data_IF_527908463514
#
_entry.id   IF_527908463514
#
_cell.length_a   1.000
_cell.length_b   1.000
_cell.length_c   1.000
_cell.angle_alpha   90.00
_cell.angle_beta   90.00
_cell.angle_gamma   90.00
#
_symmetry.space_group_name_H-M   'P 1'
#
loop_
_entity.id
_entity.type
_entity.pdbx_description
1 polymer ?
#
# COMPACT_ATOMS: atom_id res chain seq x y z
N UNK A 1 13.44 27.90 -10.68
CA UNK A 1 13.50 26.99 -9.58
C UNK A 1 12.61 25.33 -10.32
N UNK A 2 13.42 24.60 -10.68
CA UNK A 2 12.48 23.24 -10.50
C UNK A 2 11.41 22.91 -9.50
N UNK A 3 10.39 22.85 -10.36
CA UNK A 3 9.33 21.88 -9.67
C UNK A 3 9.65 20.94 -10.40
N UNK A 4 10.40 19.67 -9.06
CA UNK A 4 10.42 18.97 -9.31
C UNK A 4 9.04 18.07 -9.46
N UNK A 5 8.14 17.42 -10.58
CA UNK A 5 7.55 16.97 -10.98
C UNK A 5 7.09 15.59 -9.94
N UNK A 6 6.88 15.53 -9.09
CA UNK A 6 6.76 14.19 -7.99
C UNK A 6 5.96 13.36 -9.06
N UNK A 7 7.04 12.23 -9.17
CA UNK A 7 6.95 11.28 -9.86
C UNK A 7 6.86 9.73 -9.16
N UNK A 8 5.12 9.65 -9.06
CA UNK A 8 4.83 8.41 -7.83
C UNK A 8 4.59 7.49 -8.81
N UNK A 9 4.88 6.75 -8.38
CA UNK A 9 4.62 5.27 -8.55
C UNK A 9 3.44 5.06 -8.04
N UNK A 10 2.14 4.94 -8.87
CA UNK A 10 0.83 4.89 -8.27
C UNK A 10 0.12 3.45 -8.06
N UNK A 11 0.88 2.48 -9.39
CA UNK A 11 0.03 1.12 -9.25
C UNK A 11 1.47 0.17 -9.76
N UNK A 12 0.87 -0.86 -9.00
CA UNK A 12 1.54 -2.11 -9.38
C UNK A 12 0.77 -3.18 -9.72
N UNK A 13 0.90 -3.53 -10.77
CA UNK A 13 -0.42 -4.64 -11.71
C UNK A 13 -0.09 -6.03 -11.96
N UNK A 14 -0.84 -6.79 -11.32
CA UNK A 14 -0.71 -8.14 -11.03
C UNK A 14 -1.27 -8.76 -12.23
N UNK A 15 -0.89 -9.58 -13.18
CA UNK A 15 -2.10 -10.63 -14.32
C UNK A 15 -1.93 -11.96 -13.42
N UNK A 16 -3.67 -12.25 -13.30
CA UNK A 16 -3.15 -13.44 -12.42
C UNK A 16 -4.93 -14.48 -13.07
N UNK A 17 -4.33 -15.70 -13.02
CA UNK A 17 -5.49 -16.74 -13.30
C UNK A 17 -6.59 -16.47 -11.75
N UNK A 18 -6.39 -16.93 -10.77
CA UNK A 18 -7.38 -16.61 -9.89
C UNK A 18 -6.96 -14.83 -9.19
N UNK A 19 -7.40 -13.75 -9.96
CA UNK A 19 -7.14 -12.44 -9.51
C UNK A 19 -7.75 -12.48 -7.92
N UNK A 20 -8.99 -12.84 -7.82
CA UNK A 20 -9.51 -12.95 -6.43
C UNK A 20 -8.50 -13.60 -4.93
N UNK A 21 -8.23 -14.79 -5.59
CA UNK A 21 -7.49 -15.82 -4.48
C UNK A 21 -5.99 -14.96 -4.43
N UNK A 22 -5.43 -14.27 -5.28
CA UNK A 22 -3.98 -13.71 -5.23
C UNK A 22 -4.20 -12.80 -4.70
N UNK A 23 -5.40 -11.52 -4.42
CA UNK A 23 -5.58 -10.34 -4.23
C UNK A 23 -5.96 -11.00 -2.39
N UNK A 24 -6.66 -12.00 -2.36
CA UNK A 24 -7.20 -12.14 -1.15
C UNK A 24 -5.65 -12.56 -0.01
N UNK A 25 -4.79 -13.25 -0.62
CA UNK A 25 -3.22 -13.75 -0.12
C UNK A 25 -2.39 -11.93 0.30
N UNK A 26 -2.47 -11.38 -0.44
CA UNK A 26 -2.10 -10.01 -0.37
C UNK A 26 -2.53 -9.51 0.81
N UNK A 27 -3.90 -9.40 0.89
CA UNK A 27 -4.64 -8.29 1.92
C UNK A 27 -4.41 -9.53 2.92
N UNK A 28 -4.55 -10.87 3.38
CA UNK A 28 -4.54 -11.34 4.73
C UNK A 28 -2.88 -11.56 5.00
N UNK A 29 -2.04 -11.78 4.36
CA UNK A 29 -0.28 -11.67 4.60
C UNK A 29 0.21 -10.21 5.22
N UNK A 30 -0.11 -8.94 4.27
CA UNK A 30 0.42 -8.04 4.48
C UNK A 30 -0.57 -7.36 5.25
N UNK A 31 -1.68 -7.54 5.58
CA UNK A 31 -2.77 -6.06 6.57
C UNK A 31 -3.36 -5.05 4.94
N UNK A 32 -3.10 -5.35 3.60
CA UNK A 32 -3.65 -4.13 3.39
C UNK A 32 -5.04 -3.94 3.33
N UNK A 33 -5.03 -2.98 2.61
CA UNK A 33 -6.80 -2.31 2.86
C UNK A 33 -7.42 -2.95 1.31
N UNK A 34 -8.59 -3.59 1.37
CA UNK A 34 -9.61 -3.42 0.02
C UNK A 34 -9.77 -2.45 -0.32
N UNK A 35 -9.36 -2.23 -1.77
CA UNK A 35 -10.25 -0.97 -2.67
C UNK A 35 -11.47 -1.48 -3.74
N UNK A 36 -11.88 -1.02 -4.24
CA UNK A 36 -12.94 -1.04 -5.37
C UNK A 36 -12.59 -2.39 -6.03
N UNK A 37 -13.74 -2.54 -7.26
CA UNK A 37 -13.77 -3.57 -8.51
C UNK A 37 -14.20 -3.02 -9.59
N UNK A 38 -13.34 -2.84 -10.30
CA UNK A 38 -14.29 -2.97 -12.11
C UNK A 38 -14.58 -4.07 -12.75
N UNK A 39 -15.15 -3.83 -13.43
CA UNK A 39 -15.29 -4.63 -14.83
C UNK A 39 -14.98 -3.35 -16.05
N UNK A 40 -13.87 -4.00 -17.06
CA UNK A 40 -13.34 -3.12 -18.01
C UNK A 40 -14.02 -4.18 -19.38
N UNK A 41 -13.95 -3.60 -20.46
CA UNK A 41 -14.73 -3.83 -21.57
C UNK A 41 -14.17 -3.47 -23.01
N UNK A 42 -13.98 -3.83 -23.95
CA UNK A 42 -13.87 -3.49 -25.08
C UNK A 42 -14.80 -2.25 -25.66
N UNK A 43 -14.65 -1.46 -26.42
CA UNK A 43 -12.73 -0.94 -27.57
C UNK A 43 -11.61 -0.21 -26.33
N UNK A 44 -12.55 0.59 -25.46
CA UNK A 44 -11.49 1.45 -24.40
C UNK A 44 -10.20 0.41 -23.92
N UNK A 45 -10.23 -0.41 -23.26
CA UNK A 45 -9.95 -1.78 -22.82
C UNK A 45 -8.43 -1.58 -23.69
N UNK A 46 -8.82 -2.64 -24.76
CA UNK A 46 -8.04 -3.06 -25.73
C UNK A 46 -6.82 -2.16 -26.81
N UNK A 47 -7.43 -0.89 -26.76
CA UNK A 47 -6.86 -0.01 -27.07
C UNK A 47 -5.81 1.22 -26.05
N UNK A 48 -6.42 1.18 -24.49
CA UNK A 48 -5.47 1.86 -23.25
C UNK A 48 -4.05 0.53 -23.40
N UNK A 49 -4.52 -0.67 -23.00
CA UNK A 49 -3.94 -1.46 -22.71
C UNK A 49 -2.94 -2.39 -23.87
N UNK A 50 -3.51 -2.09 -25.14
CA UNK A 50 -2.57 -2.79 -26.11
C UNK A 50 -3.29 -3.81 -26.49
N UNK A 51 -3.71 -4.85 -26.31
CA UNK A 51 -4.71 -6.45 -25.94
C UNK A 51 -6.06 -6.04 -26.26
N UNK A 52 -6.12 -6.73 -27.80
CA UNK A 52 -7.40 -7.26 -28.73
C UNK A 52 -8.30 -8.17 -27.89
N UNK A 53 -9.51 -7.11 -27.62
CA UNK A 53 -10.80 -7.55 -27.29
C UNK A 53 -10.64 -8.21 -25.80
N UNK A 54 -9.58 -7.37 -25.00
CA UNK A 54 -9.75 -7.29 -23.46
C UNK A 54 -10.62 -6.98 -22.68
N UNK A 55 -11.50 -8.24 -22.63
CA UNK A 55 -12.38 -8.34 -21.48
C UNK A 55 -11.67 -8.42 -20.21
N UNK A 56 -12.05 -7.71 -19.43
CA UNK A 56 -11.22 -8.23 -18.01
C UNK A 56 -11.84 -7.38 -16.59
N UNK A 57 -11.35 -8.39 -14.97
CA UNK A 57 -11.87 -7.37 -14.09
C UNK A 57 -10.50 -6.73 -13.60
N UNK A 58 -10.65 -5.94 -12.73
CA UNK A 58 -10.08 -5.59 -11.89
C UNK A 58 -9.94 -5.24 -10.80
N UNK A 59 -9.30 -5.63 -9.69
CA UNK A 59 -9.52 -5.49 -8.58
C UNK A 59 -8.50 -4.60 -7.46
N UNK A 60 -8.88 -4.16 -6.46
CA UNK A 60 -7.40 -3.29 -5.87
C UNK A 60 -7.48 -3.39 -4.14
N UNK A 61 -6.59 -3.42 -3.89
CA UNK A 61 -5.46 -3.20 -2.72
C UNK A 61 -4.58 -2.29 -2.65
N UNK A 62 -5.07 -0.92 -1.31
CA UNK A 62 -4.21 0.16 -1.26
C UNK A 62 -3.34 -0.59 0.36
N UNK A 63 -2.29 0.02 0.42
CA UNK A 63 -1.23 -0.18 1.74
C UNK A 63 -1.63 1.34 2.23
N UNK A 64 -0.17 1.17 3.13
CA UNK A 64 -0.52 3.06 3.74
C UNK A 64 0.13 4.41 2.89
N UNK A 65 0.29 3.87 1.92
CA UNK A 65 0.78 5.14 1.11
C UNK A 65 -0.03 6.10 0.98
N UNK A 66 -0.25 7.18 0.59
CA UNK A 66 -1.24 8.22 -0.46
C UNK A 66 -1.25 7.52 -2.08
N UNK A 67 -2.32 7.65 -2.56
CA UNK A 67 -2.51 7.65 -3.94
C UNK A 67 -1.62 6.26 -4.56
N UNK A 68 -1.61 5.16 -3.87
CA UNK A 68 -0.71 4.03 -4.56
C UNK A 68 -2.05 3.06 -4.02
N UNK A 69 -1.47 2.15 -5.65
CA UNK A 69 -2.38 0.43 -5.26
C UNK A 69 -1.89 -0.66 -5.97
N UNK A 70 -1.98 -1.88 -5.58
CA UNK A 70 -2.04 -2.97 -5.92
C UNK A 70 -2.77 -3.30 -6.74
N UNK A 71 -2.94 -3.80 -8.48
CA UNK A 71 -3.70 -3.91 -9.28
C UNK A 71 -4.24 -5.41 -9.51
N UNK A 72 -5.36 -5.93 -9.48
CA UNK A 72 -5.38 -7.31 -9.91
C UNK A 72 -6.20 -7.27 -10.81
N UNK A 73 -5.46 -7.83 -12.28
CA UNK A 73 -6.61 -8.17 -13.10
C UNK A 73 -6.42 -9.35 -13.21
N UNK A 74 -8.19 -9.79 -13.82
CA UNK A 74 -7.84 -11.71 -14.50
C UNK A 74 -9.04 -10.91 -15.87
N UNK A 75 -8.00 -11.33 -16.90
CA UNK A 75 -8.53 -11.49 -18.01
C UNK A 75 -9.61 -12.56 -19.00
N UNK A 76 -10.59 -12.21 -18.96
CA UNK A 76 -11.25 -13.45 -19.46
C UNK A 76 -11.34 -13.77 -21.13
N UNK A 77 -10.97 -12.37 -21.97
CA UNK A 77 -10.35 -12.66 -23.47
C UNK A 77 -9.57 -11.31 -23.18
N UNK A 78 -7.91 -11.58 -23.97
CA UNK A 78 -8.19 -13.44 -24.06
C UNK A 78 -7.68 -13.88 -23.00
N UNK A 79 -7.31 -15.11 -22.79
CA UNK A 79 -7.27 -15.92 -21.67
C UNK A 79 -5.90 -16.09 -21.79
N UNK A 80 -5.15 -15.60 -20.54
CA UNK A 80 -3.47 -15.09 -20.13
C UNK A 80 -3.06 -17.05 -20.50
N UNK A 81 -1.72 -16.83 -20.22
CA UNK A 81 -0.84 -17.90 -20.28
C UNK A 81 -0.24 -17.99 -19.59
N UNK A 82 -0.05 -19.49 -18.67
CA UNK A 82 1.11 -19.48 -17.66
C UNK A 82 1.69 -19.22 -18.26
N UNK A 83 2.30 -18.89 -16.73
CA UNK A 83 3.77 -18.58 -16.24
C UNK A 83 5.05 -19.83 -16.22
N UNK A 84 5.77 -20.19 -16.92
CA UNK A 84 7.16 -21.18 -16.86
C UNK A 84 7.10 -21.45 -15.47
N UNK A 85 6.98 -22.93 -15.34
CA UNK A 85 7.07 -23.33 -13.99
C UNK A 85 8.72 -23.27 -13.86
N UNK A 86 9.62 -22.96 -14.53
CA UNK A 86 10.91 -22.83 -14.63
C UNK A 86 11.51 -21.15 -14.42
N UNK A 87 10.22 -20.11 -14.51
CA UNK A 87 10.39 -18.59 -14.25
C UNK A 87 11.45 -18.22 -13.19
N UNK A 88 12.60 -17.72 -13.30
CA UNK A 88 13.63 -17.18 -12.14
C UNK A 88 13.51 -15.60 -12.46
N UNK A 89 13.69 -14.98 -11.05
CA UNK A 89 13.93 -13.08 -11.79
C UNK A 89 14.85 -12.84 -12.18
N UNK A 90 15.54 -13.61 -12.82
CA UNK A 90 16.71 -13.11 -14.41
C UNK A 90 16.05 -13.28 -15.22
N UNK A 91 14.62 -13.69 -15.58
CA UNK A 91 13.88 -13.76 -16.73
C UNK A 91 13.53 -12.59 -17.06
N UNK A 92 13.62 -11.79 -18.27
CA UNK A 92 13.37 -10.68 -19.10
C UNK A 92 12.04 -10.53 -18.71
N UNK A 93 11.52 -9.19 -17.65
CA UNK A 93 9.84 -9.25 -17.31
C UNK A 93 10.22 -8.21 -15.89
N UNK A 94 9.15 -8.37 -15.00
CA UNK A 94 8.86 -7.18 -13.93
C UNK A 94 8.78 -8.70 -13.14
N UNK A 95 9.57 -8.92 -11.87
CA UNK A 95 9.88 -10.13 -11.67
C UNK A 95 9.58 -10.15 -10.23
N UNK A 96 9.93 -9.23 -9.48
CA UNK A 96 9.43 -9.21 -7.88
C UNK A 96 9.19 -7.68 -7.39
N UNK A 97 8.11 -8.03 -6.58
CA UNK A 97 8.07 -6.38 -5.80
C UNK A 97 8.06 -6.81 -4.31
N UNK A 98 8.83 -6.04 -3.49
CA UNK A 98 9.10 -5.53 -2.37
C UNK A 98 8.20 -4.39 -1.31
N UNK A 99 7.65 -5.21 -0.23
CA UNK A 99 7.14 -4.88 0.73
C UNK A 99 7.58 -4.38 1.59
N UNK A 100 7.87 -3.62 2.74
CA UNK A 100 8.27 -2.80 3.86
C UNK A 100 6.97 -3.18 4.97
N UNK A 101 7.57 -3.75 5.67
CA UNK A 101 6.26 -4.27 6.85
C UNK A 101 7.02 -4.33 8.55
N UNK A 102 5.91 -3.10 9.44
CA UNK A 102 6.22 -2.95 10.60
C UNK A 102 5.83 -3.85 11.15
N UNK A 103 5.67 -4.93 11.33
CA UNK A 103 5.80 -6.37 11.98
C UNK A 103 6.10 -7.60 11.06
N UNK A 104 7.23 -7.78 11.19
CA UNK A 104 7.93 -8.35 10.37
C UNK A 104 7.16 -9.94 10.86
N UNK A 105 7.35 -10.14 11.86
CA UNK A 105 7.28 -11.71 12.50
C UNK A 105 5.79 -11.60 12.58
N UNK A 106 4.76 -11.42 12.80
CA UNK A 106 3.36 -11.17 12.46
C UNK A 106 3.05 -11.80 10.62
N UNK A 107 4.30 -10.96 9.93
CA UNK A 107 4.26 -11.10 8.38
C UNK A 107 4.53 -12.57 8.17
N UNK A 108 5.35 -12.78 8.99
CA UNK A 108 5.84 -14.25 8.71
C UNK A 108 5.05 -15.46 9.19
N UNK A 109 4.21 -14.98 10.42
CA UNK A 109 3.25 -16.11 10.67
C UNK A 109 1.69 -16.06 9.74
N UNK A 110 1.94 -14.79 9.00
CA UNK A 110 0.41 -14.51 7.93
C UNK A 110 1.29 -15.40 6.90
N UNK A 111 2.13 -15.45 6.45
CA UNK A 111 2.83 -16.45 5.24
C UNK A 111 2.57 -17.72 5.55
N UNK A 112 2.93 -18.31 6.82
CA UNK A 112 3.02 -19.57 6.90
C UNK A 112 1.27 -20.38 7.10
N UNK A 113 0.77 -19.14 7.50
CA UNK A 113 -1.25 -19.12 7.57
C UNK A 113 -1.64 -19.52 6.16
N UNK A 114 -1.42 -18.36 5.37
CA UNK A 114 -2.00 -18.42 3.70
C UNK A 114 -1.68 -18.83 3.09
N UNK A 115 -0.23 -19.47 3.26
CA UNK A 115 1.04 -19.94 1.97
C UNK A 115 0.56 -21.21 2.16
N UNK A 116 1.02 -22.12 1.40
CA UNK A 116 0.54 -23.45 1.29
C UNK A 116 2.38 -23.65 1.25
N UNK A 117 2.82 -23.11 1.56
CA UNK A 117 4.44 -23.03 2.08
C UNK A 117 4.87 -23.43 3.55
N UNK A 118 5.85 -23.24 3.95
CA UNK A 118 6.52 -22.97 5.34
C UNK A 118 6.89 -21.65 5.03
N UNK A 119 6.80 -20.89 6.46
CA UNK A 119 7.40 -19.45 6.60
C UNK A 119 8.60 -19.76 6.24
N UNK A 120 9.40 -18.74 5.11
CA UNK A 120 10.71 -18.94 4.84
C UNK A 120 11.72 -18.20 6.18
N UNK A 121 13.15 -18.40 6.15
CA UNK A 121 13.99 -18.24 7.38
C UNK A 121 14.62 -17.29 6.64
N UNK A 122 14.09 -15.67 8.10
CA UNK A 122 14.67 -14.64 7.78
C UNK A 122 16.16 -14.59 7.33
N UNK A 123 16.87 -13.50 6.58
CA UNK A 123 18.13 -13.37 6.50
C UNK A 123 18.38 -11.72 7.12
N UNK A 124 19.50 -11.39 7.61
CA UNK A 124 20.03 -10.16 8.28
C UNK A 124 19.89 -10.01 9.42
N UNK A 125 20.02 -8.83 9.99
CA UNK A 125 19.96 -8.31 11.63
C UNK A 125 18.59 -7.93 12.09
N UNK A 126 18.11 -8.18 13.17
CA UNK A 126 16.89 -7.79 13.71
C UNK A 126 17.08 -5.78 13.25
N UNK A 127 15.86 -5.82 12.96
CA UNK A 127 15.76 -4.39 12.60
C UNK A 127 15.58 -4.13 10.87
N UNK A 128 16.29 -5.29 10.10
CA UNK A 128 16.92 -5.17 8.54
C UNK A 128 16.90 -6.52 8.43
N UNK A 129 15.86 -7.24 8.87
CA UNK A 129 15.68 -8.69 8.23
C UNK A 129 14.73 -8.61 6.80
N UNK A 130 15.18 -9.55 6.21
CA UNK A 130 14.46 -9.92 4.74
C UNK A 130 14.18 -11.04 4.91
N UNK A 131 13.35 -11.51 4.14
CA UNK A 131 12.43 -12.70 3.61
C UNK A 131 12.23 -12.82 1.99
N UNK A 132 12.28 -13.48 1.09
CA UNK A 132 11.73 -13.94 -0.26
C UNK A 132 10.57 -14.76 -0.35
N UNK A 133 9.47 -14.97 -0.82
CA UNK A 133 8.64 -15.81 -1.12
C UNK A 133 7.87 -15.72 -2.12
N UNK A 134 6.98 -16.78 -2.70
CA UNK A 134 6.04 -16.98 -3.79
C UNK A 134 4.85 -16.89 -3.72
N UNK A 135 4.38 -15.42 -4.04
CA UNK A 135 2.56 -15.16 -3.84
C UNK A 135 1.83 -16.93 -4.55
N UNK A 136 0.93 -16.70 -4.57
CA UNK A 136 0.12 -18.14 -4.95
C UNK A 136 0.35 -18.10 -6.81
N UNK A 137 0.21 -17.27 -7.17
CA UNK A 137 0.05 -17.27 -8.65
C UNK A 137 1.81 -17.41 -9.40
N UNK A 138 2.73 -17.38 -8.22
CA UNK A 138 4.02 -17.98 -8.44
C UNK A 138 5.47 -16.48 -8.50
N UNK A 139 4.62 -15.23 -8.58
CA UNK A 139 5.43 -14.33 -8.78
C UNK A 139 6.13 -14.08 -7.01
N UNK A 140 7.67 -13.30 -7.41
CA UNK A 140 8.25 -12.87 -6.45
C UNK A 140 7.79 -11.87 -5.66
N UNK A 141 7.66 -12.25 -3.95
CA UNK A 141 7.63 -11.20 -3.30
C UNK A 141 8.73 -10.99 -2.18
N UNK A 142 9.40 -9.96 -2.00
CA UNK A 142 9.89 -9.79 -1.15
C UNK A 142 9.60 -8.89 0.36
N UNK A 143 9.71 -9.53 1.39
CA UNK A 143 9.66 -8.57 2.72
C UNK A 143 10.47 -8.07 3.53
N UNK A 144 10.48 -6.72 3.31
CA UNK A 144 11.43 -5.92 4.33
C UNK A 144 11.53 -5.81 5.47
N UNK A 145 11.83 -6.07 6.75
CA UNK A 145 11.67 -5.54 7.97
C UNK A 145 12.14 -3.75 8.05
N UNK A 146 13.22 -2.77 7.11
CA UNK A 146 13.33 -1.98 7.37
C UNK A 146 12.86 -1.43 5.90
N UNK A 147 12.18 -0.09 5.98
CA UNK A 147 11.63 0.57 4.43
C UNK A 147 13.05 0.90 3.72
N UNK A 148 13.01 0.13 2.49
CA UNK A 148 13.96 0.41 1.40
C UNK A 148 14.17 1.75 0.98
N UNK A 149 13.36 2.56 0.99
CA UNK A 149 13.12 4.10 1.15
C UNK A 149 13.62 4.69 2.06
N UNK A 150 13.76 4.56 3.56
CA UNK A 150 14.62 4.86 4.62
C UNK A 150 16.16 4.79 4.50
N UNK A 151 16.49 4.05 3.86
CA UNK A 151 18.18 4.14 2.99
C UNK A 151 18.84 5.07 2.39
N UNK A 152 17.45 5.66 1.58
CA UNK A 152 17.75 7.03 0.54
C UNK A 152 17.79 8.31 1.15
N UNK A 153 18.73 9.11 1.26
CA UNK A 153 19.04 11.02 1.73
C UNK A 153 17.55 11.47 1.11
N UNK A 154 17.22 12.25 1.96
CA UNK A 154 16.17 12.82 1.78
C UNK A 154 15.16 12.17 0.77
N UNK A 155 15.01 10.93 0.76
CA UNK A 155 13.46 10.51 0.74
C UNK A 155 12.64 9.96 1.95
N UNK A 156 11.19 10.72 2.12
CA UNK A 156 10.50 10.54 2.87
C UNK A 156 9.02 9.98 2.58
N UNK A 157 8.54 8.83 3.46
CA UNK A 157 7.13 8.35 3.07
C UNK A 157 6.25 9.16 3.52
N UNK A 158 5.44 9.48 2.62
CA UNK A 158 3.68 10.34 3.17
C UNK A 158 3.69 9.15 3.40
N UNK A 159 3.15 8.70 4.36
CA UNK A 159 2.22 7.97 4.96
C UNK A 159 0.81 8.62 5.41
N UNK A 160 -0.02 8.14 4.42
CA UNK A 160 -1.57 8.58 4.68
C UNK A 160 -2.41 7.40 5.68
N UNK A 161 -2.22 6.50 5.88
CA UNK A 161 -2.50 5.45 6.81
C UNK A 161 -1.63 4.64 7.37
N UNK A 162 -1.23 4.93 8.38
CA UNK A 162 0.03 4.67 9.31
C UNK A 162 -0.69 3.17 10.41
N UNK A 163 -2.22 3.06 10.29
CA UNK A 163 -2.50 1.70 10.58
C UNK A 163 -2.63 0.81 9.53
N UNK A 164 -2.16 0.88 8.57
CA UNK A 164 -1.91 -0.16 7.24
C UNK A 164 -0.31 -0.69 7.68
N UNK A 165 -0.26 -1.83 8.13
CA UNK A 165 1.51 -2.73 8.60
C UNK A 165 2.26 -2.57 7.20
N UNK A 166 1.63 -2.72 6.07
CA UNK A 166 2.69 -2.63 4.72
C UNK A 166 2.71 -1.74 3.69
N UNK A 167 3.77 -1.62 3.21
CA UNK A 167 4.04 -0.40 2.35
C UNK A 167 5.00 -1.32 0.85
N UNK A 168 4.31 -0.93 0.00
CA UNK A 168 4.90 -1.58 -1.26
C UNK A 168 5.91 -0.41 -2.14
N UNK A 169 6.91 -0.82 -2.21
CA UNK A 169 7.94 -0.30 -2.10
C UNK A 169 8.76 -0.58 -3.30
N UNK A 170 9.02 -1.67 -3.54
CA UNK A 170 9.99 -1.57 -4.78
C UNK A 170 9.72 -3.08 -5.92
N UNK A 171 10.07 -2.73 -6.90
CA UNK A 171 9.73 -3.73 -8.27
C UNK A 171 11.37 -3.80 -8.73
N UNK A 172 11.63 -5.48 -8.85
CA UNK A 172 12.77 -5.14 -9.50
C UNK A 172 12.69 -5.78 -10.94
N UNK A 173 13.47 -5.45 -12.29
CA UNK A 173 12.95 -5.67 -13.32
C UNK A 173 14.14 -6.29 -13.98
N UNK A 174 14.40 -7.20 -15.07
CA UNK A 174 15.17 -7.62 -15.38
C UNK A 174 15.26 -7.13 -16.88
N UNK A 175 15.85 -7.01 -17.42
CA UNK A 175 16.13 -6.02 -18.78
C UNK A 175 17.27 -6.84 -19.26
N UNK A 176 16.98 -6.21 -20.99
CA UNK A 176 18.17 -6.96 -21.54
C UNK A 176 19.41 -5.94 -21.63
N UNK A 177 19.07 -4.46 -21.53
CA UNK A 177 20.37 -3.94 -21.39
C UNK A 177 19.89 -2.84 -20.73
N UNK A 178 21.16 -2.32 -20.01
CA UNK A 178 20.66 -1.33 -18.42
C UNK A 178 20.70 -0.17 -19.70
N UNK A 179 21.31 0.36 -20.89
CA UNK A 179 21.77 1.32 -21.91
C UNK A 179 20.03 1.98 -21.95
N UNK A 180 19.55 1.14 -22.58
CA UNK A 180 17.78 0.94 -23.25
C UNK A 180 17.24 1.06 -22.07
N UNK A 181 17.32 0.80 -21.15
CA UNK A 181 16.56 0.48 -19.84
C UNK A 181 16.58 1.84 -19.27
N UNK A 182 17.65 2.82 -19.32
CA UNK A 182 17.59 3.87 -18.78
C UNK A 182 17.12 5.29 -19.64
N UNK A 183 17.46 4.45 -20.74
CA UNK A 183 16.53 5.56 -22.02
C UNK A 183 14.99 5.63 -21.59
N UNK A 184 14.72 4.63 -21.39
CA UNK A 184 13.22 3.81 -21.07
C UNK A 184 12.40 4.70 -19.82
N UNK A 185 13.46 4.07 -18.30
CA UNK A 185 12.71 4.58 -17.44
C UNK A 185 13.20 6.08 -16.90
N UNK A 186 14.30 6.30 -16.93
CA UNK A 186 15.34 7.36 -16.56
C UNK A 186 14.98 8.62 -17.54
N UNK A 187 15.14 8.39 -19.02
CA UNK A 187 14.96 9.71 -20.13
C UNK A 187 13.45 9.87 -20.98
N UNK A 188 12.60 8.76 -21.12
CA UNK A 188 10.80 8.96 -21.13
C UNK A 188 10.39 8.77 -19.92
N UNK A 189 10.94 8.39 -19.19
CA UNK A 189 9.50 8.26 -17.85
C UNK A 189 9.73 8.92 -16.53
N UNK A 190 11.25 9.47 -16.44
CA UNK A 190 12.14 10.74 -15.44
C UNK A 190 11.99 9.75 -14.00
N UNK A 191 12.27 9.01 -14.09
CA UNK A 191 12.35 8.27 -12.45
C UNK A 191 14.11 8.51 -12.25
N UNK A 192 14.18 8.82 -11.02
CA UNK A 192 15.68 9.77 -10.73
C UNK A 192 16.68 8.34 -10.37
N UNK A 193 17.98 8.48 -11.08
CA UNK A 193 18.83 7.25 -10.58
C UNK A 193 19.17 7.96 -9.20
N UNK A 194 19.42 6.59 -8.56
CA UNK A 194 19.71 6.72 -7.12
C UNK A 194 21.24 6.51 -7.20
N UNK A 195 22.36 7.19 -7.14
CA UNK A 195 23.75 7.34 -7.14
C UNK A 195 24.66 6.29 -5.91
N UNK A 196 25.33 6.00 -6.77
CA UNK A 196 26.18 5.25 -5.28
C UNK A 196 25.08 4.08 -4.02
N UNK A 197 24.30 3.80 -5.01
CA UNK A 197 23.50 2.83 -3.97
C UNK A 197 22.91 2.00 -4.79
N UNK A 198 23.12 0.54 -3.63
CA UNK A 198 22.48 -0.88 -4.07
C UNK A 198 21.09 -1.69 -3.38
N UNK A 199 20.18 -2.11 -4.10
CA UNK A 199 19.52 -2.58 -3.14
C UNK A 199 19.63 -3.71 -2.60
N UNK A 200 20.20 -4.78 -3.59
CA UNK A 200 20.70 -6.04 -4.08
C UNK A 200 22.21 -6.14 -4.37
N UNK A 201 22.63 -7.25 -3.85
CA UNK A 201 23.78 -7.52 -4.13
C UNK A 201 24.08 -9.34 -4.08
N UNK A 202 25.21 -9.96 -4.78
CA UNK A 202 25.09 -11.02 -5.06
C UNK A 202 24.70 -12.23 -4.16
N UNK A 203 24.99 -11.69 -2.56
CA UNK A 203 24.22 -12.39 -1.39
C UNK A 203 22.65 -12.67 -1.79
N UNK A 204 22.11 -11.60 -2.09
CA UNK A 204 20.50 -11.87 -2.00
C UNK A 204 20.01 -12.52 -3.22
N UNK A 205 21.14 -12.77 -4.67
CA UNK A 205 20.71 -13.33 -5.88
C UNK A 205 20.55 -14.79 -5.36
N UNK A 206 21.17 -15.18 -4.14
CA UNK A 206 21.78 -16.69 -3.66
C UNK A 206 20.32 -17.20 -2.93
N UNK A 207 19.60 -15.82 -2.33
CA UNK A 207 18.55 -16.39 -1.78
C UNK A 207 17.35 -16.59 -2.52
N UNK A 208 17.27 -16.34 -4.24
CA UNK A 208 16.41 -16.42 -4.68
C UNK A 208 16.88 -17.72 -5.89
N UNK A 209 17.62 -18.47 -5.30
CA UNK A 209 17.97 -19.81 -6.20
C UNK A 209 19.23 -19.20 -6.83
N UNK A 210 19.51 -18.18 -6.95
CA UNK A 210 20.48 -17.72 -8.42
C UNK A 210 21.85 -18.27 -7.78
N UNK A 211 23.07 -19.15 -8.64
CA UNK A 211 24.05 -19.17 -7.75
C UNK A 211 24.92 -18.71 -9.02
N UNK A 212 26.65 -17.82 -9.16
CA UNK A 212 27.75 -17.85 -9.86
C UNK A 212 26.70 -16.51 -10.39
N UNK A 213 26.05 -15.53 -10.47
CA UNK A 213 25.34 -14.88 -10.65
C UNK A 213 26.85 -13.64 -11.04
N UNK A 214 26.77 -13.17 -12.53
CA UNK A 214 27.27 -11.69 -13.21
C UNK A 214 26.31 -11.12 -13.79
N UNK A 215 25.93 -9.71 -13.15
CA UNK A 215 24.92 -9.22 -13.42
C UNK A 215 24.93 -7.32 -13.24
N UNK A 216 24.58 -6.63 -13.74
CA UNK A 216 24.74 -5.08 -13.20
C UNK A 216 23.23 -4.60 -13.05
N UNK A 217 23.60 -3.68 -11.88
CA UNK A 217 21.97 -3.17 -11.54
C UNK A 217 22.14 -1.92 -11.39
N UNK A 218 21.19 -1.46 -11.81
CA UNK A 218 20.70 0.29 -11.75
C UNK A 218 19.60 0.31 -10.50
N UNK A 219 19.43 1.23 -9.54
CA UNK A 219 18.61 1.52 -8.75
C UNK A 219 17.97 3.07 -9.14
N UNK A 220 16.71 3.21 -9.15
CA UNK A 220 16.07 4.28 -9.86
C UNK A 220 14.79 4.66 -8.58
N UNK A 221 14.30 6.13 -8.49
CA UNK A 221 13.55 6.44 -7.34
C UNK A 221 12.47 7.12 -8.42
N UNK A 222 11.20 6.74 -7.93
CA UNK A 222 10.14 8.21 -7.66
C UNK A 222 10.27 8.96 -6.72
N UNK A 223 9.25 9.50 -5.94
CA UNK A 223 8.79 10.32 -4.86
C UNK A 223 8.55 9.00 -3.44
N UNK A 224 8.47 8.00 -4.40
CA UNK A 224 7.34 6.77 -3.29
C UNK A 224 7.83 5.45 -3.37
N UNK A 225 8.75 5.51 -4.15
CA UNK A 225 8.88 3.79 -4.89
C UNK A 225 10.29 3.84 -5.59
N UNK A 226 11.11 2.81 -5.49
CA UNK A 226 12.55 2.06 -6.11
C UNK A 226 12.33 1.51 -7.13
N UNK A 227 12.79 1.53 -8.45
CA UNK A 227 13.09 0.68 -9.19
C UNK A 227 14.19 0.08 -9.73
N UNK A 228 14.30 -1.40 -9.76
CA UNK A 228 15.69 -1.61 -9.64
C UNK A 228 15.67 -2.28 -11.18
N UNK A 229 16.81 -2.01 -11.86
CA UNK A 229 17.12 -2.53 -13.70
C UNK A 229 18.08 -3.25 -13.07
N UNK A 230 17.63 -4.40 -13.92
CA UNK A 230 19.13 -5.36 -13.53
C UNK A 230 18.92 -6.56 -14.89
N UNK A 231 20.53 -6.02 -15.53
CA UNK A 231 20.81 -6.87 -16.66
C UNK A 231 21.50 -8.25 -16.13
N UNK A 232 21.12 -9.44 -16.44
CA UNK A 232 21.88 -10.53 -16.17
C UNK A 232 22.55 -11.03 -17.46
N UNK A 233 23.87 -11.54 -17.30
CA UNK A 233 25.06 -12.28 -18.06
C UNK A 233 24.82 -13.82 -17.68
N UNK A 234 25.08 -14.11 -16.36
CA UNK A 234 24.82 -15.30 -15.84
C UNK A 234 23.90 -15.23 -14.73
N UNK A 235 22.53 -15.95 -14.95
CA UNK A 235 22.78 -16.67 -15.66
C UNK A 235 22.04 -15.74 -17.10
N UNK A 236 21.54 -16.72 -18.40
CA UNK A 236 21.34 -15.85 -19.52
C UNK A 236 20.09 -15.99 -19.51
N UNK A 237 19.44 -14.33 -19.40
CA UNK A 237 17.73 -14.30 -19.40
C UNK A 237 17.44 -15.19 -20.10
N UNK A 238 16.11 -15.42 -19.75
CA UNK A 238 14.68 -15.97 -21.06
C UNK A 238 14.31 -14.58 -21.19
N UNK A 239 14.15 -14.49 -22.62
CA UNK A 239 13.19 -13.66 -23.08
C UNK A 239 11.92 -14.04 -22.97
N UNK A 240 11.34 -13.84 -23.47
CA UNK A 240 9.16 -13.59 -23.06
C UNK A 240 8.93 -14.27 -24.41
N UNK A 241 8.58 -15.46 -24.29
CA UNK A 241 7.81 -16.15 -24.97
C UNK A 241 6.71 -15.46 -26.13
N UNK A 242 7.23 -16.52 -27.73
CA UNK A 242 7.02 -15.60 -28.75
C UNK A 242 5.37 -15.68 -28.45
N UNK A 243 4.84 -14.28 -29.25
CA UNK A 243 3.47 -14.05 -28.57
C UNK A 243 2.76 -13.65 -27.61
N UNK A 244 3.74 -13.76 -26.42
CA UNK A 244 4.01 -12.34 -24.59
C UNK A 244 2.76 -11.73 -25.28
N UNK A 245 1.57 -11.12 -24.10
CA UNK A 245 1.18 -10.43 -23.83
C UNK A 245 1.02 -9.84 -22.86
N UNK A 246 0.44 -8.96 -22.31
CA UNK A 246 0.32 -8.37 -20.70
C UNK A 246 -1.03 -8.90 -20.07
N UNK A 247 -1.82 -9.51 -20.68
CA UNK A 247 -2.65 -10.54 -20.23
C UNK A 247 -2.14 -12.06 -19.71
N UNK A 248 -0.74 -12.15 -19.96
CA UNK A 248 0.04 -13.12 -19.28
C UNK A 248 0.04 -13.12 -17.85
N UNK A 249 0.06 -14.77 -17.49
CA UNK A 249 0.47 -14.31 -15.87
C UNK A 249 1.64 -13.71 -15.26
N UNK A 250 1.71 -12.90 -14.42
CA UNK A 250 3.05 -12.71 -13.92
C UNK A 250 2.40 -10.79 -13.64
N UNK A 251 3.91 -10.38 -13.15
CA UNK A 251 3.61 -8.65 -12.76
C UNK A 251 3.48 -8.13 -14.36
N UNK A 252 2.57 -7.09 -14.18
CA UNK A 252 1.86 -6.69 -15.45
C UNK A 252 2.84 -5.52 -15.91
N UNK A 253 2.96 -5.02 -14.85
CA UNK A 253 3.96 -3.43 -15.27
C UNK A 253 3.59 -2.31 -13.98
N UNK A 254 4.05 -1.07 -14.07
CA UNK A 254 3.85 -0.36 -13.11
C UNK A 254 3.61 1.14 -14.02
N UNK A 255 2.15 1.86 -12.83
CA UNK A 255 2.11 3.18 -13.42
C UNK A 255 2.80 4.05 -12.75
N UNK A 256 2.99 5.51 -13.39
CA UNK A 256 3.27 6.74 -13.06
C UNK A 256 2.35 7.47 -12.77
N UNK A 257 2.08 7.74 -11.95
CA UNK A 257 1.05 8.43 -11.46
C UNK A 257 1.20 10.21 -11.21
N UNK A 258 -0.10 10.98 -11.66
CA UNK A 258 0.31 12.24 -11.84
C UNK A 258 -1.21 13.09 -11.36
N UNK A 259 -0.91 13.96 -10.58
CA UNK A 259 -1.86 14.50 -9.67
C UNK A 259 -2.52 15.51 -10.88
N UNK A 260 -1.80 16.34 -11.61
CA UNK A 260 -2.14 17.49 -12.34
C UNK A 260 -2.71 16.96 -13.64
N UNK A 261 -3.70 17.10 -14.36
CA UNK A 261 -3.90 16.57 -15.83
C UNK A 261 -2.48 17.38 -16.89
N UNK A 262 -1.69 18.48 -16.44
CA UNK A 262 -1.01 19.01 -17.56
C UNK A 262 0.32 18.39 -17.04
N UNK A 263 0.53 18.01 -15.85
CA UNK A 263 1.71 17.10 -15.24
C UNK A 263 1.70 15.64 -16.26
N UNK A 264 0.55 15.30 -16.34
CA UNK A 264 0.30 13.96 -17.19
C UNK A 264 0.68 14.35 -18.76
N UNK A 265 -0.05 15.24 -19.20
CA UNK A 265 0.29 15.92 -20.73
C UNK A 265 1.63 16.37 -21.13
N UNK A 266 2.46 16.56 -20.08
CA UNK A 266 4.00 16.97 -20.45
C UNK A 266 4.75 15.86 -20.22
N UNK A 267 4.32 14.78 -19.21
CA UNK A 267 5.32 13.64 -19.10
C UNK A 267 4.51 12.68 -20.24
N UNK A 268 3.26 12.64 -21.08
CA UNK A 268 3.34 11.82 -22.09
C UNK A 268 3.46 12.68 -23.08
N UNK A 269 4.43 13.67 -23.42
CA UNK A 269 4.64 14.11 -24.58
C UNK A 269 6.25 13.83 -24.25
N UNK A 270 6.61 13.99 -23.54
CA UNK A 270 8.24 13.71 -23.35
C UNK A 270 8.96 12.18 -23.51
N UNK A 271 7.49 11.56 -22.73
CA UNK A 271 7.52 9.88 -23.12
C UNK A 271 7.81 9.70 -24.17
N UNK A 272 6.49 9.95 -25.64
CA UNK A 272 6.41 10.27 -27.00
C UNK A 272 8.42 10.53 -27.69
N UNK A 273 8.62 11.68 -27.31
CA UNK A 273 9.72 12.40 -27.74
C UNK A 273 10.95 11.58 -27.50
N UNK A 274 11.13 10.78 -26.39
CA UNK A 274 12.08 9.90 -25.96
C UNK A 274 11.92 8.25 -26.38
N UNK A 275 10.86 7.87 -27.74
CA UNK A 275 10.92 6.93 -28.52
C UNK A 275 10.01 5.99 -27.60
N UNK A 276 8.94 6.34 -26.74
CA UNK A 276 8.10 5.27 -26.09
C UNK A 276 6.45 5.28 -26.72
N UNK A 277 6.31 4.17 -27.27
CA UNK A 277 5.22 3.50 -28.16
C UNK A 277 3.77 3.47 -27.35
N UNK A 278 2.74 4.51 -27.85
CA UNK A 278 1.62 4.24 -27.05
C UNK A 278 0.69 3.36 -27.71
N UNK A 279 0.00 2.77 -26.90
CA UNK A 279 -1.16 1.69 -27.38
C UNK A 279 -2.09 2.28 -28.52
N UNK A 280 -2.34 3.59 -28.21
CA UNK A 280 -3.40 4.33 -28.98
C UNK A 280 -3.51 5.50 -28.63
N UNK A 281 -4.72 6.54 -28.99
CA UNK A 281 -5.33 7.73 -28.38
C UNK A 281 -5.31 7.63 -27.06
N UNK A 282 -4.69 8.51 -25.89
CA UNK A 282 -5.25 8.65 -24.85
C UNK A 282 -6.70 8.60 -23.98
N UNK A 283 -6.82 7.62 -23.63
CA UNK A 283 -8.27 8.14 -22.97
C UNK A 283 -8.23 8.85 -21.86
N UNK A 284 -8.87 9.78 -22.21
CA UNK A 284 -9.11 10.95 -20.94
C UNK A 284 -10.89 11.04 -21.45
N UNK A 285 -11.52 10.10 -19.88
CA UNK A 285 -13.01 9.88 -19.67
C UNK A 285 -13.16 9.73 -18.36
N UNK A 286 -13.62 11.12 -17.88
CA UNK A 286 -14.53 10.90 -16.72
C UNK A 286 -13.87 10.49 -15.08
N UNK A 287 -13.07 9.27 -15.31
CA UNK A 287 -12.79 8.93 -14.10
C UNK A 287 -11.45 9.13 -14.58
N UNK A 288 -10.48 8.81 -15.38
CA UNK A 288 -9.31 9.22 -15.48
C UNK A 288 -8.92 9.72 -16.73
N UNK A 289 -7.51 10.04 -16.77
CA UNK A 289 -6.74 10.02 -17.92
C UNK A 289 -5.62 8.95 -18.17
N UNK A 290 -5.56 8.08 -19.03
CA UNK A 290 -4.73 7.03 -19.20
C UNK A 290 -4.07 6.95 -20.04
N UNK A 291 -3.26 5.91 -20.08
CA UNK A 291 -2.57 5.60 -21.77
C UNK A 291 -1.24 4.48 -21.33
N UNK A 292 -0.96 2.93 -21.99
CA UNK A 292 0.12 2.73 -21.69
C UNK A 292 0.96 2.79 -23.00
N UNK A 293 2.24 2.71 -22.38
CA UNK A 293 3.29 3.41 -23.65
C UNK A 293 4.35 2.20 -23.32
N UNK A 294 4.79 1.83 -24.27
CA UNK A 294 5.77 0.80 -24.34
C UNK A 294 7.44 0.64 -24.80
N UNK A 295 7.81 0.29 -24.73
CA UNK A 295 10.11 0.75 -25.01
C UNK A 295 9.73 -0.12 -26.53
N UNK A 296 11.21 -0.20 -26.95
CA UNK A 296 11.25 -0.74 -28.24
C UNK A 296 11.84 -2.37 -27.63
N UNK A 297 11.57 -2.63 -26.25
CA UNK A 297 11.69 -4.31 -26.14
C UNK A 297 10.83 -4.91 -25.79
N UNK A 298 9.30 -3.84 -25.71
CA UNK A 298 7.89 -4.48 -25.34
C UNK A 298 7.83 -4.22 -24.03
N UNK A 299 8.51 -3.60 -22.64
CA UNK A 299 8.12 -2.87 -22.02
C UNK A 299 6.90 -2.01 -21.82
N UNK A 300 5.92 -2.19 -21.16
CA UNK A 300 5.19 -1.46 -20.68
C UNK A 300 5.27 -0.45 -19.48
N UNK A 301 4.57 0.87 -19.55
CA UNK A 301 4.42 2.08 -18.44
C UNK A 301 3.03 2.19 -18.91
N UNK A 302 2.59 2.11 -17.71
CA UNK A 302 0.68 2.93 -17.42
C UNK A 302 1.35 4.75 -16.98
N UNK A 303 0.56 5.44 -17.87
CA UNK A 303 0.81 6.63 -17.16
C UNK A 303 -0.31 6.96 -16.74
N UNK A 304 -0.87 7.43 -15.76
CA UNK A 304 -2.17 7.71 -14.74
C UNK A 304 -2.82 8.85 -14.11
N UNK A 305 -3.58 9.91 -14.66
CA UNK A 305 -4.24 10.56 -13.64
C UNK A 305 -5.27 9.95 -13.26
N UNK A 306 -5.82 9.76 -11.83
CA UNK A 306 -6.87 9.37 -11.80
C UNK A 306 -7.34 10.51 -10.88
N UNK A 307 -8.35 11.47 -11.05
CA UNK A 307 -9.19 12.25 -10.41
C UNK A 307 -9.84 11.80 -9.11
N UNK A 308 -8.90 12.95 -7.93
CA UNK A 308 -9.37 12.74 -6.74
C UNK A 308 -10.85 12.35 -6.29
N UNK A 309 -11.47 12.97 -6.98
CA UNK A 309 -13.32 13.02 -6.51
C UNK A 309 -13.77 12.04 -6.78
N UNK A 310 -13.03 10.79 -7.49
CA UNK A 310 -13.39 9.72 -7.89
C UNK A 310 -12.80 8.66 -7.31
N UNK A 311 -11.53 8.30 -6.92
CA UNK A 311 -11.07 7.66 -6.06
C UNK A 311 -11.74 6.24 -5.30
N UNK A 312 -12.97 6.57 -5.27
CA UNK A 312 -14.03 5.26 -4.77
C UNK A 312 -14.06 4.68 -5.71
N UNK A 313 -14.45 4.87 -6.89
CA UNK A 313 -14.53 4.11 -7.96
C UNK A 313 -13.43 3.77 -8.74
N UNK A 314 -12.03 4.38 -8.37
CA UNK A 314 -10.98 4.11 -9.26
C UNK A 314 -9.31 3.47 -8.41
N UNK A 315 -10.03 3.02 -6.93
CA UNK A 315 -9.29 1.72 -6.62
C UNK A 315 -8.48 2.73 -5.15
N UNK A 316 -8.19 3.94 -5.39
CA UNK A 316 -7.46 4.41 -4.42
C UNK A 316 -7.94 5.22 -2.87
N UNK A 317 -9.14 4.52 -3.16
CA UNK A 317 -10.02 4.63 -1.82
C UNK A 317 -10.19 3.26 -1.48
N UNK A 318 -10.46 3.13 0.74
CA UNK A 318 -11.04 1.92 0.88
C UNK A 318 -12.33 1.48 0.36
N UNK A 319 -12.78 0.49 -0.25
CA UNK A 319 -14.03 -0.60 -0.04
C UNK A 319 -14.62 -0.70 1.56
N UNK A 320 -14.24 -1.38 1.85
CA UNK A 320 -14.36 -1.19 3.42
C UNK A 320 -15.07 -0.22 4.03
N UNK A 321 -15.65 -0.02 5.34
CA UNK A 321 -16.14 0.91 6.15
C UNK A 321 -14.54 1.56 6.80
N UNK A 322 -14.79 2.74 6.67
CA UNK A 322 -13.01 3.69 6.80
C UNK A 322 -14.01 4.82 7.45
N UNK A 323 -13.26 5.52 8.72
CA UNK A 323 -13.50 6.55 9.71
C UNK A 323 -12.62 7.09 9.29
N UNK A 324 -11.77 8.40 9.38
CA UNK A 324 -11.04 9.03 9.98
C UNK A 324 -11.23 10.46 10.64
N UNK A 325 -10.81 11.02 11.45
CA UNK A 325 -11.25 12.14 12.20
C UNK A 325 -9.61 12.45 12.72
N UNK A 326 -8.97 13.55 12.56
CA UNK A 326 -7.78 14.27 12.95
C UNK A 326 -8.07 15.78 13.76
N UNK A 327 -7.60 16.03 14.83
CA UNK A 327 -7.68 17.41 15.04
C UNK A 327 -6.49 17.39 16.20
N UNK A 328 -6.13 18.98 15.99
CA UNK A 328 -5.09 19.38 16.90
C UNK A 328 -5.33 19.65 18.12
N UNK A 329 -5.18 19.72 19.49
CA UNK A 329 -5.39 19.98 20.69
C UNK A 329 -4.06 20.67 21.63
N UNK A 330 -4.23 22.28 21.75
CA UNK A 330 -3.25 22.70 22.80
C UNK A 330 -3.74 22.46 23.97
N UNK A 331 -2.47 21.20 24.06
CA UNK A 331 -1.91 20.44 25.35
C UNK A 331 -1.04 19.74 25.02
N UNK A 332 -0.58 19.36 26.12
CA UNK A 332 1.35 18.27 26.09
C UNK A 332 0.68 16.76 25.50
N UNK A 333 1.43 16.09 25.04
CA UNK A 333 1.47 14.88 24.33
C UNK A 333 0.92 14.03 25.50
N UNK A 334 1.32 13.88 27.02
CA UNK A 334 1.33 13.09 27.99
C UNK A 334 0.05 12.80 28.69
N UNK A 335 -0.66 14.57 28.55
CA UNK A 335 -1.45 14.85 28.83
C UNK A 335 -2.85 14.61 28.08
N UNK A 336 -2.73 14.50 26.95
CA UNK A 336 -3.97 14.39 25.97
C UNK A 336 -4.03 12.20 25.89
N UNK A 337 -2.93 11.99 25.74
CA UNK A 337 -2.50 10.35 26.12
C UNK A 337 -3.16 9.86 27.20
N UNK A 338 -3.07 10.62 28.52
CA UNK A 338 -3.62 9.65 29.30
C UNK A 338 -5.32 9.86 29.24
N UNK A 339 -6.12 11.08 28.57
CA UNK A 339 -7.05 11.20 28.97
C UNK A 339 -7.91 10.35 27.46
N UNK A 340 -6.85 9.88 26.38
CA UNK A 340 -7.34 9.24 25.77
C UNK A 340 -7.10 7.57 25.50
N UNK A 341 -6.26 7.20 26.78
CA UNK A 341 -6.23 6.02 26.99
C UNK A 341 -7.31 5.64 28.52
N UNK A 342 -7.69 6.80 29.31
CA UNK A 342 -8.69 6.72 30.32
C UNK A 342 -10.02 5.88 29.91
N UNK A 343 -10.12 4.29 29.57
CA UNK A 343 -11.03 3.52 29.08
C UNK A 343 -12.37 3.95 30.02
N UNK A 344 -12.67 3.82 31.19
CA UNK A 344 -13.34 4.18 32.08
C UNK A 344 -13.67 5.32 32.42
N UNK A 345 -13.04 6.60 32.14
CA UNK A 345 -13.18 7.86 31.61
C UNK A 345 -13.66 8.52 30.02
N UNK A 346 -13.80 7.42 29.57
CA UNK A 346 -14.27 8.01 27.90
C UNK A 346 -15.68 9.12 27.86
N UNK A 347 -16.71 8.40 28.99
CA UNK A 347 -17.73 8.64 29.29
C UNK A 347 -17.87 10.52 29.04
N UNK A 348 -16.17 11.14 29.80
CA UNK A 348 -16.24 12.63 29.89
C UNK A 348 -16.14 13.08 28.50
N UNK A 349 -16.23 12.26 27.71
CA UNK A 349 -15.77 13.27 26.61
C UNK A 349 -16.32 13.03 25.23
N UNK A 350 -16.99 11.40 25.26
CA UNK A 350 -17.39 10.86 23.93
C UNK A 350 -18.93 10.85 24.37
N UNK A 351 -19.58 9.96 23.79
CA UNK A 351 -21.06 9.69 23.83
C UNK A 351 -21.11 8.16 24.81
N UNK A 352 -20.06 7.56 24.54
CA UNK A 352 -19.74 5.96 25.03
C UNK A 352 -19.75 6.67 26.56
N UNK A 353 -20.24 5.57 27.49
CA UNK A 353 -19.82 5.30 28.45
C UNK A 353 -18.72 4.16 28.74
N UNK A 354 -17.51 4.15 29.41
CA UNK A 354 -16.50 3.37 29.41
C UNK A 354 -16.57 2.47 31.18
N UNK A 355 -16.18 0.84 30.96
CA UNK A 355 -15.51 0.19 32.25
C UNK A 355 -14.51 -0.83 31.37
N UNK A 356 -13.42 -1.10 32.40
CA UNK A 356 -12.76 -1.90 32.17
C UNK A 356 -13.14 -2.91 32.53
N UNK A 357 -13.20 -4.35 32.08
CA UNK A 357 -13.53 -5.58 32.34
C UNK A 357 -12.66 -6.26 32.30
N UNK A 358 -11.53 -6.33 31.70
CA UNK A 358 -10.00 -7.00 32.31
C UNK A 358 -8.96 -5.98 31.84
N UNK A 359 -8.29 -5.90 32.49
CA UNK A 359 -6.62 -5.11 32.99
C UNK A 359 -5.75 -5.54 31.93
N UNK A 360 -5.01 -4.59 31.15
CA UNK A 360 -3.52 -5.02 30.02
C UNK A 360 -2.85 -5.13 30.88
N UNK A 361 -1.40 -5.09 30.37
CA UNK A 361 -0.10 -4.97 30.68
C UNK A 361 0.53 -4.75 30.05
N UNK A 362 1.76 -3.52 29.89
CA UNK A 362 2.20 -3.32 31.17
C UNK A 362 1.31 -2.55 31.90
N UNK A 363 0.34 -1.70 31.33
CA UNK A 363 -0.49 -0.68 31.72
C UNK A 363 -1.79 -1.26 32.27
N UNK A 364 -2.53 -1.25 33.29
CA UNK A 364 -4.01 -1.65 33.07
C UNK A 364 -4.76 -1.35 31.83
N UNK A 365 -4.39 -0.07 31.08
CA UNK A 365 -5.48 0.17 29.91
C UNK A 365 -4.70 -0.05 28.85
N UNK A 366 -3.48 -0.71 28.97
CA UNK A 366 -2.80 -0.99 27.74
C UNK A 366 -2.94 -2.37 26.90
N UNK A 367 -1.91 -3.47 26.46
CA UNK A 367 -2.03 -4.32 25.39
C UNK A 367 -2.48 -5.70 26.37
N UNK A 368 -3.81 -6.08 25.78
CA UNK A 368 -4.66 -6.94 25.96
C UNK A 368 -5.82 -6.42 26.93
N UNK A 369 -5.87 -5.71 27.13
CA UNK A 369 -6.86 -4.63 28.11
C UNK A 369 -8.53 -5.24 27.41
N UNK A 370 -9.59 -5.48 28.41
CA UNK A 370 -10.84 -5.78 27.45
C UNK A 370 -11.65 -4.47 28.26
N UNK A 371 -12.07 -3.61 27.77
CA UNK A 371 -12.97 -2.58 27.66
C UNK A 371 -14.68 -3.06 27.28
N UNK A 372 -15.73 -2.35 27.87
CA UNK A 372 -17.23 -2.30 27.63
C UNK A 372 -17.40 -1.16 27.46
N UNK A 373 -17.36 -0.76 26.44
CA UNK A 373 -18.25 0.91 25.45
C UNK A 373 -19.96 1.06 25.82
N UNK A 374 -20.60 1.10 26.47
CA UNK A 374 -22.22 1.27 26.42
C UNK A 374 -22.63 2.95 26.24
N UNK A 375 -23.62 2.51 24.97
CA UNK A 375 -24.56 3.99 24.93
C UNK A 375 -26.06 3.65 24.41
N UNK A 376 -26.98 4.57 24.32
CA UNK A 376 -28.33 4.19 24.54
C UNK A 376 -28.79 3.43 23.27
N UNK A 377 -29.02 2.23 23.91
CA UNK A 377 -29.46 0.58 22.68
C UNK A 377 -28.13 0.33 22.58
N UNK A 378 -27.38 0.50 22.47
CA UNK A 378 -25.77 -0.26 22.18
C UNK A 378 -25.19 -0.50 23.93
N UNK A 379 -24.32 -2.01 23.51
CA UNK A 379 -23.24 -2.56 24.75
C UNK A 379 -22.46 -3.05 23.66
N UNK A 380 -21.07 -2.89 23.69
CA UNK A 380 -20.13 -3.17 23.30
C UNK A 380 -18.81 -3.54 23.71
N UNK A 381 -18.05 -4.71 23.50
CA UNK A 381 -16.76 -4.90 23.97
C UNK A 381 -15.85 -4.95 23.35
N UNK A 382 -14.46 -4.24 23.69
CA UNK A 382 -13.23 -4.05 22.98
C UNK A 382 -12.20 -4.56 23.53
N UNK A 383 -11.04 -4.98 22.99
CA UNK A 383 -9.88 -5.35 22.84
C UNK A 383 -8.66 -4.38 22.51
N UNK A 384 -8.19 -3.99 23.37
CA UNK A 384 -6.51 -2.92 22.82
C UNK A 384 -5.44 -4.45 22.64
N UNK A 385 -5.38 -4.10 21.35
CA UNK A 385 -4.38 -5.21 20.38
C UNK A 385 -2.75 -4.77 20.03
N UNK A 386 -2.75 -3.24 20.43
CA UNK A 386 -1.27 -2.70 20.03
C UNK A 386 -1.45 -1.53 21.07
N UNK A 387 0.17 -1.45 21.16
CA UNK A 387 0.10 -0.17 22.68
C UNK A 387 1.54 -0.01 22.57
N UNK A 388 1.90 1.47 21.82
CA UNK A 388 2.87 2.47 21.78
C UNK A 388 2.95 3.41 22.61
N UNK A 389 3.82 3.42 23.63
CA UNK A 389 3.26 4.34 25.05
C UNK A 389 3.50 5.97 24.57
N UNK A 390 2.20 7.08 24.57
CA UNK A 390 2.16 8.72 24.06
C UNK A 390 2.67 8.50 22.55
N UNK A 391 2.23 7.65 21.45
CA UNK A 391 2.62 7.20 20.05
C UNK A 391 1.13 6.76 19.49
N UNK A 392 0.48 5.67 20.07
CA UNK A 392 -0.53 4.69 18.96
C UNK A 392 -0.70 3.65 19.80
N UNK A 393 -2.23 3.27 20.23
CA UNK A 393 -2.68 2.30 20.14
C UNK A 393 -3.74 1.58 19.48
N UNK A 394 -3.76 0.56 19.32
CA UNK A 394 -5.32 -0.30 18.69
C UNK A 394 -6.06 -0.77 19.31
N UNK A 395 -7.23 -1.00 18.81
CA UNK A 395 -8.41 -1.50 19.42
C UNK A 395 -9.04 -2.19 18.50
N UNK A 396 -9.46 -3.45 19.00
CA UNK A 396 -10.69 -4.69 18.07
C UNK A 396 -11.83 -4.70 18.79
N UNK A 397 -12.74 -4.85 18.12
CA UNK A 397 -14.28 -4.89 18.61
C UNK A 397 -14.31 -6.87 19.09
N UNK A 398 -14.65 -7.34 19.86
CA UNK A 398 -14.69 -8.77 20.11
C UNK A 398 -16.68 -8.89 20.09
N UNK A 399 -17.40 -7.86 20.44
CA UNK A 399 -18.90 -7.95 20.77
C UNK A 399 -19.72 -6.94 20.51
N UNK A 400 -20.77 -6.78 20.07
CA UNK A 400 -21.87 -6.17 20.50
C UNK A 400 -22.46 -5.35 19.92
N UNK A 401 -21.68 -5.15 18.40
CA UNK A 401 -21.95 -4.06 16.78
C UNK A 401 -21.79 -5.00 15.80
N UNK A 402 -22.77 -4.92 14.79
CA UNK A 402 -23.19 -5.43 13.79
C UNK A 402 -21.87 -5.23 12.44
N UNK A 403 -20.96 -5.55 13.00
CA UNK A 403 -19.45 -5.40 11.76
C UNK A 403 -18.01 -6.22 12.11
N UNK A 404 -18.25 -6.98 11.16
CA UNK A 404 -16.56 -7.79 10.88
C UNK A 404 -15.39 -7.29 10.97
N UNK A 405 -14.06 -7.52 11.39
CA UNK A 405 -12.95 -6.95 10.87
C UNK A 405 -12.89 -5.92 11.69
N UNK A 406 -13.63 -5.47 12.63
CA UNK A 406 -13.35 -3.91 13.13
C UNK A 406 -11.78 -3.49 14.12
N UNK A 407 -11.17 -2.44 13.59
CA UNK A 407 -10.18 -2.11 14.06
C UNK A 407 -10.20 -0.94 14.60
N UNK A 408 -9.77 0.05 15.10
CA UNK A 408 -9.82 1.63 15.43
C UNK A 408 -8.26 1.73 16.14
N UNK A 409 -7.62 2.24 15.59
CA UNK A 409 -6.25 3.09 16.01
C UNK A 409 -5.77 4.29 16.10
N UNK A 410 -5.63 4.92 17.44
CA UNK A 410 -5.55 6.03 17.91
C UNK A 410 -3.76 6.56 17.86
N UNK A 411 -3.34 7.46 17.00
CA UNK A 411 -2.15 8.18 17.07
C UNK A 411 -2.37 9.33 17.39
N UNK A 412 -1.19 9.42 18.23
CA UNK A 412 -0.50 10.99 18.56
C UNK A 412 0.57 11.68 18.34
N UNK A 413 0.52 12.73 17.93
CA UNK A 413 2.64 12.94 18.18
C UNK A 413 2.07 14.51 18.37
N UNK A 414 3.47 14.62 19.69
CA UNK A 414 2.98 16.00 19.84
C UNK A 414 4.22 17.14 19.11
N UNK A 415 4.46 18.31 19.02
CA UNK A 415 4.78 19.73 18.42
C UNK A 415 4.40 20.53 19.24
N UNK A 416 5.62 21.72 19.47
CA UNK A 416 5.64 22.70 20.43
C UNK A 416 3.88 23.13 21.38
N UNK A 417 4.41 21.85 21.83
CA UNK A 417 2.96 21.78 23.36
C UNK A 417 1.83 21.67 22.60
N UNK A 418 1.71 21.28 21.46
CA UNK A 418 0.31 21.18 20.23
C UNK A 418 0.51 19.85 20.50
N UNK A 419 -0.62 18.73 20.23
CA UNK A 419 -0.96 17.49 20.18
C UNK A 419 -1.78 17.00 18.81
N UNK A 420 -1.45 16.45 18.08
CA UNK A 420 -1.90 16.11 16.91
C UNK A 420 -3.18 14.77 17.39
N UNK A 421 -3.96 14.62 17.54
CA UNK A 421 -4.47 13.20 17.55
C UNK A 421 -4.95 13.04 16.28
N UNK A 422 -5.01 11.80 15.71
CA UNK A 422 -5.98 11.25 14.73
C UNK A 422 -6.59 9.76 15.52
N UNK A 423 -8.02 9.66 14.82
CA UNK A 423 -8.52 7.99 14.88
C UNK A 423 -8.83 7.81 13.74
N UNK A 424 -8.47 6.59 13.32
CA UNK A 424 -8.93 5.93 12.20
C UNK A 424 -9.60 4.48 12.48
N UNK A 425 -10.97 4.11 12.09
CA UNK A 425 -12.00 3.21 12.04
C UNK A 425 -11.72 2.35 11.20
N UNK A 426 -11.30 1.06 10.79
CA UNK A 426 -11.50 0.11 9.33
C UNK A 426 -12.86 -1.29 10.17
N UNK A 427 -13.56 -1.35 9.54
CA UNK A 427 -14.81 -2.64 9.85
C UNK A 427 -15.63 -2.69 8.04
N UNK A 428 -15.89 -4.14 8.59
CA UNK A 428 -17.18 -4.75 7.26
C UNK A 428 -18.47 -4.53 7.92
N UNK A 429 -19.30 -3.46 7.64
CA UNK A 429 -20.78 -3.94 7.88
C UNK A 429 -21.31 -5.53 8.06
N UNK A 430 -22.29 -5.51 8.18
CA UNK A 430 -23.10 -7.01 8.13
C UNK A 430 -24.11 -6.50 6.74
N UNK A 431 -24.33 -5.58 7.06
CA UNK A 431 -25.34 -5.04 5.51
C UNK A 431 -24.50 -4.93 4.84
N UNK A 432 -24.48 -5.67 4.02
CA UNK A 432 -23.84 -5.24 2.30
C UNK A 432 -24.14 -3.80 2.12
N UNK A 433 -23.51 -3.20 1.21
CA UNK A 433 -23.13 -2.03 0.80
C UNK A 433 -23.45 -0.81 1.58
N UNK A 434 -23.83 -0.91 3.15
CA UNK A 434 -23.96 0.41 3.91
C UNK A 434 -22.57 0.93 4.45
N UNK A 435 -21.23 0.30 4.34
CA UNK A 435 -19.91 0.66 4.48
C UNK A 435 -20.11 2.41 4.72
N UNK A 436 -20.51 2.77 3.52
CA UNK A 436 -20.23 3.99 3.07
C UNK A 436 -21.00 4.89 4.04
N UNK A 437 -22.08 4.65 4.19
CA UNK A 437 -23.30 4.98 5.18
C UNK A 437 -22.91 4.83 6.84
N UNK A 438 -22.91 3.99 6.86
CA UNK A 438 -22.11 3.53 8.22
C UNK A 438 -20.91 4.50 8.89
N UNK A 439 -19.58 4.53 8.04
CA UNK A 439 -18.66 5.55 8.01
C UNK A 439 -18.93 6.80 8.08
N UNK A 440 -19.68 7.60 7.45
CA UNK A 440 -20.04 8.95 7.51
C UNK A 440 -20.50 9.28 8.96
N UNK A 441 -21.55 7.97 9.61
CA UNK A 441 -22.20 8.44 10.49
C UNK A 441 -21.42 8.43 11.86
N UNK A 442 -20.47 7.69 11.68
CA UNK A 442 -19.30 7.10 13.20
C UNK A 442 -18.54 8.69 12.86
N UNK A 443 -17.94 8.79 11.54
CA UNK A 443 -17.18 9.73 11.67
C UNK A 443 -18.05 10.78 12.24
N UNK A 444 -19.16 11.24 11.92
CA UNK A 444 -19.87 12.59 12.93
C UNK A 444 -19.87 12.67 14.56
N UNK A 445 -19.76 11.26 14.69
CA UNK A 445 -19.75 10.87 16.64
C UNK A 445 -18.32 11.32 16.67
N UNK A 446 -17.33 10.29 16.18
CA UNK A 446 -15.72 10.37 16.70
C UNK A 446 -15.51 12.34 16.35
N UNK A 447 -15.59 12.60 15.23
CA UNK A 447 -15.45 14.14 15.23
C UNK A 447 -15.98 14.55 16.28
N UNK A 448 -17.39 14.65 16.78
CA UNK A 448 -18.18 14.93 18.08
C UNK A 448 -16.90 15.14 19.58
N UNK A 449 -17.01 13.39 19.52
CA UNK A 449 -16.20 13.02 20.59
C UNK A 449 -14.53 13.75 20.65
N UNK A 450 -14.39 14.52 19.25
CA UNK A 450 -12.63 14.72 19.31
C UNK A 450 -12.70 16.08 19.98
N UNK A 451 -13.75 17.02 19.28
CA UNK A 451 -14.32 18.18 19.67
C UNK A 451 -14.23 18.60 21.11
N UNK A 452 -14.94 17.41 21.74
CA UNK A 452 -15.38 17.76 23.01
C UNK A 452 -14.12 17.49 24.37
N UNK A 453 -12.96 16.65 23.71
CA UNK A 453 -12.44 16.31 24.38
C UNK A 453 -11.29 17.72 24.41
N UNK A 454 -11.03 18.36 22.81
CA UNK A 454 -9.92 19.55 22.64
C UNK A 454 -10.21 20.43 23.54
N UNK A 455 -12.29 20.55 23.81
CA UNK A 455 -12.78 21.94 24.73
C UNK A 455 -12.24 21.77 26.04
N UNK A 456 -12.29 20.07 26.44
CA UNK A 456 -12.04 20.16 28.11
C UNK A 456 -10.54 20.20 28.24
N UNK A 457 -9.93 19.81 27.12
CA UNK A 457 -8.40 19.73 27.39
C UNK A 457 -7.79 21.62 27.57
N UNK A 458 -8.39 22.16 26.80
CA UNK A 458 -7.86 23.49 26.30
C UNK A 458 -8.20 24.54 27.28
N UNK A 459 -9.61 23.94 28.19
CA UNK A 459 -10.17 25.02 29.10
C UNK A 459 -9.20 24.78 30.51
N UNK A 460 -8.96 23.53 30.74
CA UNK A 460 -7.87 23.17 31.81
C UNK A 460 -6.62 23.78 31.47
N UNK A 461 -6.32 24.82 32.30
CA UNK A 461 -5.60 25.39 32.72
C UNK A 461 -4.40 25.07 34.02
N UNK A 462 -3.63 24.43 33.87
CA UNK A 462 -2.79 23.97 35.35
C UNK A 462 -2.42 25.20 36.02
N UNK A 463 -2.97 24.42 37.43
CA UNK A 463 -2.80 25.77 38.27
C UNK A 463 -1.06 26.57 38.27
N UNK A 464 -0.30 27.29 37.68
CA UNK A 464 0.63 27.97 37.97
C UNK A 464 1.05 27.47 39.55
N UNK A 465 2.16 26.57 39.25
CA UNK A 465 2.51 26.39 40.70
C UNK A 465 3.36 27.48 41.11
N UNK A 466 3.19 28.16 41.87
CA UNK A 466 3.86 29.31 42.51
C UNK A 466 4.84 28.82 43.40
#
# INVERSE_FOLDING_TARGET
MHTATDKQVCQVAFTALNAPALREWYANVFGLVRAGRMLFFPPATSRVQGIPGAWEKCSWLIDSQDYFQLEFFQFWTPRGQLKSADWSPSDIGYNMVGIAVNDFDQVLRNIGAFSAIPAPKPVGSQGARRVCVTDPEGNWVEVFEQDPLDLIEGASADLRRPEVPALVRTVRVSVPSLEDARATFVDAMGLEVVDDFQLHTARDEKMWGLTGVKATSLVLRGTNFLLELVEYKTPQPRSWPAGYSLADQGIMNIALGYRDPLDYERNYARAAANGMRANGKVLDAGLFQVMYVNDKHGFSVEMLHARKALWSLTGFNPAEGYVENEIEINAPVGDVWRQLTDHAGIGNWSLFSGGVLRAGRPDPNGLGCIRELTAPGMRITEEVTAWDEHRHYAYQLRTGAPFRRHQGDVYVSGENGCTRVRWSIRFDSWIPGSNRIVSWLLGLVFRQALRKLKSRMETYQPESQF
#
